data_IF_294568349809
#
_entry.id   IF_294568349809
#
_cell.length_a   1.000
_cell.length_b   1.000
_cell.length_c   1.000
_cell.angle_alpha   90.00
_cell.angle_beta   90.00
_cell.angle_gamma   90.00
#
_symmetry.space_group_name_H-M   'P 1'
#
loop_
_entity.id
_entity.type
_entity.pdbx_description
1 polymer ?
#
# COMPACT_ATOMS: atom_id res chain seq x y z
N UNK A 1 -8.87 55.67 -20.19
CA UNK A 1 -8.80 54.17 -19.57
C UNK A 1 -7.34 53.22 -19.98
N UNK A 2 -7.10 52.64 -19.29
CA UNK A 2 -6.01 51.39 -19.53
C UNK A 2 -5.92 50.21 -18.34
N UNK A 3 -7.10 50.79 -16.85
CA UNK A 3 -6.56 50.30 -15.67
C UNK A 3 -6.12 48.13 -15.80
N UNK A 4 -7.14 48.02 -16.94
CA UNK A 4 -7.75 46.39 -16.31
C UNK A 4 -5.84 45.35 -17.18
N UNK A 5 -5.62 46.00 -18.03
CA UNK A 5 -4.44 45.50 -18.41
C UNK A 5 -3.40 45.57 -17.42
N UNK A 6 -3.17 46.57 -16.32
CA UNK A 6 -2.17 46.33 -15.35
C UNK A 6 -2.21 45.32 -14.17
N UNK A 7 -3.76 44.94 -14.15
CA UNK A 7 -3.83 44.19 -13.07
C UNK A 7 -3.42 42.44 -13.81
N UNK A 8 -4.09 41.99 -14.89
CA UNK A 8 -3.02 40.82 -15.13
C UNK A 8 -2.28 40.56 -15.02
N UNK A 9 -1.30 41.24 -15.44
CA UNK A 9 0.23 41.49 -15.59
C UNK A 9 1.02 41.08 -13.97
N UNK A 10 -0.06 41.71 -13.01
CA UNK A 10 0.15 41.75 -11.64
C UNK A 10 0.11 40.10 -10.89
N UNK A 11 -0.85 39.63 -11.43
CA UNK A 11 -1.17 38.36 -11.05
C UNK A 11 -0.14 36.84 -11.88
N UNK A 12 0.26 37.48 -12.43
CA UNK A 12 0.94 36.37 -13.51
C UNK A 12 2.20 35.93 -13.26
N UNK A 13 2.49 37.37 -12.28
CA UNK A 13 4.13 37.23 -11.96
C UNK A 13 4.09 36.78 -10.50
N UNK A 14 2.94 37.14 -9.38
CA UNK A 14 2.89 36.49 -8.15
C UNK A 14 2.48 34.84 -8.21
N UNK A 15 1.53 34.60 -9.43
CA UNK A 15 2.00 32.97 -9.31
C UNK A 15 3.40 32.36 -9.87
N UNK A 16 4.00 32.72 -11.02
CA UNK A 16 5.38 32.82 -11.30
C UNK A 16 6.23 32.74 -9.46
N UNK A 17 6.35 33.81 -9.10
CA UNK A 17 6.61 33.84 -7.39
C UNK A 17 6.26 32.56 -6.70
N UNK A 18 4.97 32.32 -6.81
CA UNK A 18 4.81 31.28 -5.72
C UNK A 18 5.07 30.07 -6.52
N UNK A 19 4.97 29.83 -7.89
CA UNK A 19 6.07 28.40 -8.09
C UNK A 19 7.08 28.62 -8.12
N UNK A 20 7.98 29.32 -7.83
CA UNK A 20 9.56 29.24 -7.58
C UNK A 20 9.93 28.98 -5.87
N UNK A 21 9.20 29.32 -5.10
CA UNK A 21 8.88 28.85 -3.92
C UNK A 21 8.47 27.48 -3.43
N UNK A 22 7.76 26.96 -4.32
CA UNK A 22 7.17 25.60 -4.26
C UNK A 22 8.29 24.82 -4.78
N UNK A 23 9.06 25.27 -5.47
CA UNK A 23 10.22 24.77 -6.32
C UNK A 23 11.28 24.26 -5.16
N UNK A 24 11.99 25.60 -4.38
CA UNK A 24 12.91 25.39 -3.73
C UNK A 24 12.34 24.42 -2.07
N UNK A 25 11.21 24.59 -1.66
CA UNK A 25 10.46 23.60 -0.58
C UNK A 25 10.74 22.27 -1.08
N UNK A 26 10.58 21.90 -2.38
CA UNK A 26 10.40 20.59 -2.93
C UNK A 26 11.97 20.01 -2.73
N UNK A 27 12.85 21.23 -3.04
CA UNK A 27 14.32 20.54 -3.02
C UNK A 27 15.00 20.66 -2.30
N UNK A 28 14.46 20.90 -0.69
CA UNK A 28 14.77 21.01 0.38
C UNK A 28 14.52 19.73 1.07
N UNK A 29 13.13 19.28 1.22
CA UNK A 29 12.50 18.21 1.59
C UNK A 29 13.06 16.91 0.51
N UNK A 30 13.92 17.02 -1.00
CA UNK A 30 14.00 15.92 -1.49
C UNK A 30 15.48 15.75 -0.60
N UNK A 31 16.43 16.45 -0.59
CA UNK A 31 17.55 16.82 0.19
C UNK A 31 17.67 15.97 1.24
N UNK A 32 17.25 16.04 2.71
CA UNK A 32 16.51 15.28 3.31
C UNK A 32 16.39 13.73 3.50
N UNK A 33 15.79 13.28 2.39
CA UNK A 33 15.47 11.52 1.92
C UNK A 33 16.72 11.41 1.59
N UNK A 34 17.11 9.97 2.11
CA UNK A 34 18.36 9.22 2.01
C UNK A 34 18.50 8.84 0.31
N UNK A 35 19.56 8.42 -0.25
CA UNK A 35 19.63 8.19 -1.67
C UNK A 35 18.66 6.97 -2.14
N UNK A 36 18.79 6.16 -1.76
CA UNK A 36 18.03 4.88 -1.98
C UNK A 36 16.34 5.01 -2.18
N UNK A 37 15.92 6.46 -1.74
CA UNK A 37 14.17 6.61 -1.83
C UNK A 37 13.96 8.14 -2.67
N UNK A 38 15.36 8.31 -2.47
CA UNK A 38 14.59 9.93 -3.76
C UNK A 38 14.07 9.51 -5.45
N UNK A 39 14.74 8.16 -5.98
CA UNK A 39 13.98 8.13 -7.26
C UNK A 39 12.40 7.55 -6.58
N UNK A 40 12.14 7.74 -6.30
CA UNK A 40 10.74 7.60 -5.64
C UNK A 40 10.01 8.12 -5.22
N UNK A 41 10.73 9.36 -4.64
CA UNK A 41 10.00 10.83 -3.66
C UNK A 41 10.06 11.63 -5.66
N UNK A 42 10.75 11.35 -6.19
CA UNK A 42 11.02 12.54 -7.09
C UNK A 42 9.51 11.62 -8.38
N UNK A 43 9.24 10.64 -8.34
CA UNK A 43 7.75 9.97 -8.87
C UNK A 43 7.29 10.32 -8.34
N UNK A 44 6.59 10.20 -6.93
CA UNK A 44 5.70 10.56 -6.34
C UNK A 44 5.47 11.84 -6.55
N UNK A 45 5.76 13.16 -5.93
CA UNK A 45 6.28 14.31 -6.40
C UNK A 45 5.56 14.65 -7.86
N UNK A 46 6.23 14.01 -8.81
CA UNK A 46 5.43 14.35 -10.22
C UNK A 46 4.18 13.67 -10.64
N UNK A 47 3.70 12.81 -9.88
CA UNK A 47 2.53 12.27 -10.02
C UNK A 47 2.57 10.76 -10.74
N UNK A 48 3.58 10.81 -10.73
CA UNK A 48 4.40 9.12 -11.83
C UNK A 48 4.26 8.52 -10.66
N UNK A 49 3.89 7.97 -9.48
CA UNK A 49 4.16 7.25 -8.78
C UNK A 49 2.51 6.71 -8.60
N UNK A 50 2.21 5.27 -8.11
CA UNK A 50 0.90 4.78 -8.03
C UNK A 50 0.54 5.14 -6.70
N UNK A 51 -0.66 5.32 -6.33
CA UNK A 51 -1.07 5.94 -4.97
C UNK A 51 -0.39 5.02 -3.97
N UNK A 52 -0.18 3.39 -4.15
CA UNK A 52 0.16 2.13 -3.24
C UNK A 52 1.92 2.83 -2.72
N UNK A 53 2.67 3.19 -4.14
CA UNK A 53 3.74 3.47 -3.72
C UNK A 53 4.27 5.20 -2.89
N UNK A 54 3.61 6.12 -3.25
CA UNK A 54 2.96 7.27 -2.72
C UNK A 54 2.70 6.90 -1.20
N UNK A 55 1.64 6.23 -0.42
CA UNK A 55 1.36 5.50 0.87
C UNK A 55 2.54 4.96 1.57
N UNK A 56 3.69 4.84 0.56
CA UNK A 56 4.72 3.48 0.76
C UNK A 56 5.80 4.61 1.75
N UNK A 57 5.66 5.63 0.16
CA UNK A 57 6.96 6.78 1.14
C UNK A 57 6.28 7.50 2.14
N UNK A 58 5.52 7.79 2.25
CA UNK A 58 4.81 8.18 3.37
C UNK A 58 4.98 7.74 4.71
N UNK A 59 4.84 6.43 4.73
CA UNK A 59 5.24 5.39 5.65
C UNK A 59 6.62 5.30 6.18
N UNK A 60 7.11 5.16 4.84
CA UNK A 60 9.08 5.25 5.23
C UNK A 60 9.27 6.53 5.95
N UNK A 61 8.82 8.02 5.43
CA UNK A 61 9.35 8.93 6.14
C UNK A 61 8.52 9.23 7.50
N UNK A 62 7.68 8.56 7.58
CA UNK A 62 7.10 8.75 9.66
C UNK A 62 7.99 7.64 10.50
N UNK A 63 8.67 6.24 9.93
CA UNK A 63 9.62 6.05 10.39
C UNK A 63 11.26 6.12 10.12
N UNK A 64 11.60 7.54 9.79
CA UNK A 64 12.65 7.76 9.58
C UNK A 64 13.52 7.01 8.87
N UNK A 65 12.93 6.66 7.49
CA UNK A 65 13.24 5.12 6.71
C UNK A 65 13.44 4.30 6.85
N UNK A 66 13.31 3.90 8.13
CA UNK A 66 13.67 2.11 8.88
C UNK A 66 12.53 1.20 8.26
N UNK A 67 12.75 0.44 7.57
CA UNK A 67 11.90 -0.02 6.37
C UNK A 67 11.39 -1.63 7.92
N UNK A 68 11.86 -2.22 9.04
CA UNK A 68 11.81 -2.85 9.58
C UNK A 68 10.44 -2.51 10.63
N UNK A 69 10.67 -1.32 11.46
CA UNK A 69 9.90 -0.57 11.58
C UNK A 69 8.68 -0.13 11.50
N UNK A 70 8.44 0.24 9.95
CA UNK A 70 7.88 0.45 9.68
C UNK A 70 6.40 -0.64 8.69
N UNK A 71 7.21 -1.87 9.21
CA UNK A 71 6.23 -3.03 8.11
C UNK A 71 5.34 -3.28 10.36
N UNK A 72 6.13 -2.84 11.28
CA UNK A 72 5.20 -3.39 12.02
C UNK A 72 4.94 -2.77 12.81
N UNK A 73 4.32 -1.37 12.09
CA UNK A 73 3.92 -0.31 12.41
C UNK A 73 2.43 -0.52 13.28
N UNK A 74 1.90 -0.87 14.04
CA UNK A 74 0.18 -1.22 14.72
C UNK A 74 -0.46 0.08 15.05
N UNK A 75 -0.39 1.34 14.35
CA UNK A 75 -1.04 2.79 14.62
C UNK A 75 -2.04 2.18 13.94
N UNK A 76 -3.34 1.70 14.56
CA UNK A 76 -4.65 1.61 14.00
C UNK A 76 -5.37 2.50 13.58
N UNK A 77 -4.92 3.89 14.20
CA UNK A 77 -5.90 4.96 14.17
C UNK A 77 -5.47 5.78 12.86
N UNK A 78 -4.31 5.46 12.51
CA UNK A 78 -3.27 5.99 11.41
C UNK A 78 -4.48 6.29 10.23
N UNK A 79 -5.32 6.98 9.51
CA UNK A 79 -6.20 7.18 8.43
C UNK A 79 -5.45 6.49 6.89
N UNK A 80 -4.29 6.13 6.83
CA UNK A 80 -3.18 5.27 5.86
C UNK A 80 -3.16 4.37 6.05
N UNK A 81 -3.69 3.48 7.22
CA UNK A 81 -3.64 2.32 7.82
C UNK A 81 -3.74 1.00 7.15
N UNK A 82 -5.39 1.42 6.88
CA UNK A 82 -5.79 0.26 5.88
C UNK A 82 -5.51 0.14 4.57
N UNK A 83 -5.10 1.13 4.12
CA UNK A 83 -4.24 1.27 2.85
C UNK A 83 -2.85 0.53 2.51
N UNK A 84 -2.58 0.59 3.50
CA UNK A 84 -0.98 0.07 2.93
C UNK A 84 -1.06 -1.02 2.56
N UNK A 85 0.04 -1.14 1.32
CA UNK A 85 0.42 -2.40 0.39
C UNK A 85 1.12 -3.59 1.39
N UNK A 86 1.77 -3.24 2.45
CA UNK A 86 2.88 -4.31 3.09
C UNK A 86 2.25 -5.06 3.93
N UNK A 87 1.00 -5.04 4.89
CA UNK A 87 -0.10 -5.91 5.49
C UNK A 87 -0.04 -7.27 5.00
N UNK A 88 0.06 -7.55 4.20
CA UNK A 88 0.18 -9.22 3.86
C UNK A 88 1.24 -9.82 3.74
N UNK A 89 1.40 -10.71 5.02
CA UNK A 89 2.38 -11.78 5.39
C UNK A 89 2.19 -12.26 6.49
N UNK A 90 0.96 -13.26 6.57
CA UNK A 90 0.64 -14.22 7.47
C UNK A 90 0.32 -15.50 6.42
N UNK A 91 1.40 -15.71 5.86
CA UNK A 91 1.12 -16.92 5.22
C UNK A 91 1.34 -17.75 6.84
N UNK A 92 0.22 -18.54 7.23
CA UNK A 92 0.25 -19.12 8.41
C UNK A 92 1.12 -20.32 7.75
N UNK A 93 2.06 -20.60 8.74
CA UNK A 93 2.54 -21.92 9.05
C UNK A 93 1.95 -22.71 9.26
N UNK A 94 0.84 -23.46 8.47
CA UNK A 94 -0.08 -24.31 9.20
C UNK A 94 0.76 -25.26 8.53
N UNK A 95 1.28 -25.95 9.78
CA UNK A 95 1.48 -27.45 10.53
C UNK A 95 0.85 -28.36 9.04
N UNK A 96 1.93 -28.92 8.26
CA UNK A 96 1.10 -30.32 7.58
C UNK A 96 0.84 -31.33 8.82
N UNK A 97 -0.10 -31.26 8.89
CA UNK A 97 -1.32 -32.42 9.53
C UNK A 97 -1.42 -33.22 8.14
N UNK A 98 -0.43 -34.24 8.03
CA UNK A 98 -0.31 -35.58 7.45
C UNK A 98 -1.79 -36.02 7.12
N UNK A 99 -2.56 -35.74 6.54
CA UNK A 99 -3.66 -36.95 5.93
C UNK A 99 -2.80 -38.68 5.65
N UNK A 100 -2.76 -39.15 7.61
CA UNK A 100 -2.78 -40.47 7.06
C UNK A 100 -4.26 -41.02 6.62
N UNK A 101 -4.12 -41.84 5.41
CA UNK A 101 -5.04 -42.77 4.98
C UNK A 101 -6.13 -43.47 6.04
N UNK A 102 -7.00 -43.26 6.26
CA UNK A 102 -8.33 -44.12 7.07
C UNK A 102 -8.57 -45.39 6.03
N UNK A 103 -7.89 -46.21 5.77
CA UNK A 103 -8.18 -47.57 5.11
C UNK A 103 -8.73 -47.99 6.72
N UNK A 104 -10.29 -48.81 5.96
CA UNK A 104 -10.27 -50.05 6.56
C UNK A 104 -10.96 -50.06 7.87
N UNK A 105 -12.64 -50.49 7.54
CA UNK A 105 -13.65 -50.60 8.66
C UNK A 105 -15.05 -51.12 8.23
N UNK A 106 -15.13 -51.68 7.03
CA UNK A 106 -16.33 -51.98 6.10
C UNK A 106 -16.73 -53.53 7.25
N UNK A 107 -16.83 -53.25 8.17
CA UNK A 107 -18.32 -54.49 8.99
C UNK A 107 -19.10 -54.68 8.24
N UNK A 108 -19.52 -55.81 7.51
CA UNK A 108 -20.44 -56.73 6.58
C UNK A 108 -21.93 -56.83 7.72
N UNK A 109 -23.04 -56.69 6.92
CA UNK A 109 -24.41 -56.88 7.24
C UNK A 109 -25.23 -57.74 6.18
N UNK A 110 -24.99 -59.05 6.14
CA UNK A 110 -26.16 -59.69 5.63
C UNK A 110 -27.38 -59.58 5.58
N UNK A 111 -28.34 -60.06 4.71
CA UNK A 111 -29.49 -60.35 5.12
C UNK A 111 -30.43 -60.34 3.68
N UNK A 112 -30.49 -61.31 3.66
CA UNK A 112 -32.23 -62.24 2.51
C UNK A 112 -33.14 -61.41 2.18
N UNK A 113 -33.54 -62.07 1.10
CA UNK A 113 -34.21 -61.69 -0.01
C UNK A 113 -35.98 -61.76 0.25
N UNK A 114 -36.76 -61.47 -0.34
CA UNK A 114 -38.02 -62.45 -1.17
C UNK A 114 -38.46 -61.63 -2.11
N UNK A 115 -39.03 -62.60 -2.95
CA UNK A 115 -39.59 -62.35 -4.43
C UNK A 115 -41.18 -61.40 -4.67
N UNK A 116 -41.59 -61.59 -5.52
CA UNK A 116 -43.07 -61.54 -6.21
C UNK A 116 -42.98 -61.10 -7.68
N UNK A 117 -42.98 -61.25 -8.62
CA UNK A 117 -44.02 -61.57 -9.62
C UNK A 117 -44.25 -60.61 -9.85
N UNK A 118 -45.15 -60.21 -10.99
CA UNK A 118 -46.05 -60.52 -12.05
C UNK A 118 -45.80 -60.41 -13.83
#
# INVERSE_FOLDING_TARGET
MNSDKIEVSVQADLAKSAVGLISDEIKNHRAAIPSKYRKLCDRVLTGKASPREAIKLQCLACFGYCQSEMVQCNSYLCELYRYRPYQKSVKSSTESVQQSNRDDLSIGGSRDGHAKQK
#
